data_IF_389196916059
#
_entry.id   IF_389196916059
#
_cell.length_a   1.000
_cell.length_b   1.000
_cell.length_c   1.000
_cell.angle_alpha   90.00
_cell.angle_beta   90.00
_cell.angle_gamma   90.00
#
_symmetry.space_group_name_H-M   'P 1'
#
loop_
_entity.id
_entity.type
_entity.pdbx_description
1 polymer ?
#
# COMPACT_ATOMS: atom_id res chain seq x y z
N UNK A 1 1.29 7.74 -35.12
CA UNK A 1 1.25 9.28 -34.51
C UNK A 1 0.36 9.37 -33.33
N UNK A 2 0.82 9.61 -32.20
CA UNK A 2 -0.39 9.41 -30.79
C UNK A 2 -0.87 10.66 -31.21
N UNK A 3 -2.38 10.50 -31.09
CA UNK A 3 -2.80 11.63 -31.04
C UNK A 3 -2.63 12.85 -29.71
N UNK A 4 -2.46 13.99 -30.04
CA UNK A 4 -2.63 14.73 -28.73
C UNK A 4 -3.28 14.46 -27.08
N UNK A 5 -4.09 13.86 -27.73
CA UNK A 5 -4.74 13.38 -26.67
C UNK A 5 -4.54 12.23 -25.59
N UNK A 6 -4.35 11.30 -26.43
CA UNK A 6 -3.26 9.95 -26.15
C UNK A 6 -1.85 10.45 -24.56
N UNK A 7 -1.42 11.65 -25.33
CA UNK A 7 -0.16 11.99 -24.73
C UNK A 7 -0.52 12.72 -23.02
N UNK A 8 -1.86 13.59 -23.50
CA UNK A 8 -2.42 14.31 -22.57
C UNK A 8 -3.11 12.62 -21.54
N UNK A 9 -3.48 12.04 -21.90
CA UNK A 9 -4.18 11.16 -20.98
C UNK A 9 -3.49 10.47 -20.57
N UNK A 10 -1.74 10.23 -20.92
CA UNK A 10 -0.60 9.28 -20.15
C UNK A 10 0.19 10.00 -19.10
N UNK A 11 0.02 11.35 -19.67
CA UNK A 11 0.30 12.00 -18.65
C UNK A 11 -0.23 12.55 -17.18
N UNK A 12 -1.44 12.80 -17.55
CA UNK A 12 -2.19 12.51 -16.06
C UNK A 12 -2.67 11.06 -15.98
N UNK A 13 -2.92 10.17 -16.27
CA UNK A 13 -2.59 9.27 -15.39
C UNK A 13 -0.99 8.81 -14.76
N UNK A 14 -0.08 9.20 -15.07
CA UNK A 14 1.23 9.25 -14.42
C UNK A 14 1.32 10.42 -13.47
N UNK A 15 0.91 11.53 -13.69
CA UNK A 15 0.59 12.37 -12.33
C UNK A 15 -0.29 11.37 -11.47
N UNK A 16 -1.51 11.07 -11.69
CA UNK A 16 -2.21 10.39 -10.81
C UNK A 16 -1.63 9.08 -9.76
N UNK A 17 -1.19 8.27 -10.30
CA UNK A 17 0.07 7.60 -10.09
C UNK A 17 1.23 7.47 -8.55
N UNK A 18 1.92 8.46 -9.64
CA UNK A 18 2.86 9.85 -8.65
C UNK A 18 2.14 10.02 -7.32
N UNK A 19 1.18 10.89 -7.32
CA UNK A 19 0.65 11.35 -6.34
C UNK A 19 -0.19 10.06 -5.42
N UNK A 20 -1.10 9.17 -6.06
CA UNK A 20 -1.44 8.06 -5.22
C UNK A 20 -0.31 7.61 -4.33
N UNK A 21 0.51 7.55 -5.07
CA UNK A 21 2.05 6.37 -3.89
C UNK A 21 2.65 7.31 -3.37
N UNK A 22 2.65 8.87 -3.53
CA UNK A 22 2.96 9.71 -2.52
C UNK A 22 1.96 9.61 -1.32
N UNK A 23 1.18 10.01 -1.48
CA UNK A 23 0.15 9.91 -0.09
C UNK A 23 0.44 8.67 0.51
N UNK A 24 -0.16 7.43 -0.29
CA UNK A 24 0.62 6.14 0.13
C UNK A 24 1.49 5.58 1.18
N UNK A 25 2.24 6.39 0.59
CA UNK A 25 3.86 6.11 1.38
C UNK A 25 4.12 7.19 2.73
N UNK A 26 3.72 8.23 2.11
CA UNK A 26 3.35 9.15 3.57
C UNK A 26 2.52 8.70 4.71
N UNK A 27 0.94 8.36 4.10
CA UNK A 27 0.28 8.05 5.63
C UNK A 27 0.26 6.55 5.62
N UNK A 28 1.55 5.45 4.88
CA UNK A 28 2.28 4.60 5.70
C UNK A 28 3.13 5.01 6.76
N UNK A 29 3.99 5.72 6.49
CA UNK A 29 5.28 6.24 7.48
C UNK A 29 4.44 7.22 8.74
N UNK A 30 3.49 7.52 8.23
CA UNK A 30 2.49 8.47 10.03
C UNK A 30 2.18 6.82 10.81
N UNK A 31 1.47 6.23 9.86
CA UNK A 31 0.75 4.66 10.64
C UNK A 31 2.01 4.56 11.40
N UNK A 32 3.00 4.36 10.98
CA UNK A 32 3.79 3.25 10.91
C UNK A 32 4.65 4.18 12.29
N UNK A 33 5.07 5.43 12.11
CA UNK A 33 5.55 6.33 13.24
C UNK A 33 4.53 5.56 14.59
N UNK A 34 3.12 6.39 14.78
CA UNK A 34 2.64 5.93 15.63
C UNK A 34 2.62 4.50 16.17
N UNK A 35 2.16 3.45 15.28
CA UNK A 35 2.81 1.88 15.41
C UNK A 35 4.12 2.09 16.57
N UNK A 36 5.27 2.60 16.10
CA UNK A 36 6.48 2.27 16.94
C UNK A 36 6.61 2.77 18.15
N UNK A 37 5.94 4.17 18.11
CA UNK A 37 5.50 4.77 19.51
C UNK A 37 4.46 3.70 20.22
N UNK A 38 3.67 3.36 20.07
CA UNK A 38 2.62 2.58 20.56
C UNK A 38 3.41 1.24 21.40
N UNK A 39 4.40 0.65 20.57
CA UNK A 39 4.82 -0.75 20.77
C UNK A 39 6.57 -0.47 20.87
N UNK A 40 7.22 -0.91 21.61
CA UNK A 40 8.44 -0.52 21.87
C UNK A 40 9.25 -1.85 22.46
N UNK A 41 10.55 -1.86 22.50
CA UNK A 41 11.32 -3.22 22.34
C UNK A 41 11.08 -4.10 21.95
N UNK A 42 11.55 -5.53 22.65
CA UNK A 42 11.94 -7.12 21.61
C UNK A 42 10.51 -7.53 20.82
N UNK A 43 9.07 -6.72 21.51
CA UNK A 43 7.84 -7.13 20.99
C UNK A 43 7.41 -6.24 19.67
N UNK A 44 8.12 -5.13 19.21
CA UNK A 44 7.51 -4.51 18.12
C UNK A 44 7.47 -4.88 17.25
N UNK A 45 9.16 -6.29 16.35
CA UNK A 45 9.39 -6.61 15.26
C UNK A 45 8.13 -7.33 14.98
N UNK A 46 8.06 -7.98 15.71
CA UNK A 46 6.82 -9.57 15.78
C UNK A 46 5.48 -9.03 15.64
N UNK A 47 5.30 -7.85 16.48
CA UNK A 47 3.68 -7.22 16.16
C UNK A 47 3.85 -6.53 14.73
N UNK A 48 4.65 -5.81 14.78
CA UNK A 48 4.74 -5.33 12.92
C UNK A 48 4.56 -6.12 12.09
N UNK A 49 4.94 -7.17 11.80
CA UNK A 49 5.19 -7.99 10.89
C UNK A 49 3.42 -8.59 11.34
N UNK A 50 2.50 -9.10 12.22
CA UNK A 50 1.47 -9.70 12.09
C UNK A 50 0.49 -8.16 11.74
N UNK A 51 0.33 -7.51 12.28
CA UNK A 51 -0.38 -6.10 11.46
C UNK A 51 0.04 -5.76 10.57
N UNK A 52 1.09 -5.83 9.64
CA UNK A 52 0.82 -5.84 7.90
C UNK A 52 0.81 -6.73 7.62
N UNK A 53 0.46 -7.88 7.74
CA UNK A 53 -0.10 -9.23 7.24
C UNK A 53 -1.63 -9.02 7.70
N UNK A 54 -2.26 -8.77 8.74
CA UNK A 54 -3.61 -8.15 9.35
C UNK A 54 -4.44 -7.37 8.13
N UNK A 55 -3.21 -6.14 7.72
CA UNK A 55 -3.50 -4.90 7.11
C UNK A 55 -3.70 -5.53 5.36
N UNK A 56 -2.79 -6.28 4.99
CA UNK A 56 -2.57 -7.07 3.66
C UNK A 56 -4.42 -7.71 3.18
N UNK A 57 -4.43 -8.24 4.65
CA UNK A 57 -5.75 -8.81 4.36
C UNK A 57 -7.24 -8.10 4.08
N UNK A 58 -7.25 -7.27 4.44
CA UNK A 58 -8.27 -6.15 4.90
C UNK A 58 -7.94 -5.66 3.80
N UNK A 59 -6.89 -5.24 3.14
CA UNK A 59 -6.58 -4.58 1.86
C UNK A 59 -7.33 -5.63 0.72
N UNK A 60 -7.07 -6.81 0.64
CA UNK A 60 -7.56 -7.82 -0.53
C UNK A 60 -9.26 -7.82 -0.01
N UNK A 61 -9.65 -8.08 0.78
CA UNK A 61 -11.18 -7.60 1.11
C UNK A 61 -12.04 -6.67 0.87
N UNK A 62 -10.84 -5.68 0.92
CA UNK A 62 -11.78 -4.30 0.35
C UNK A 62 -11.80 -4.73 -1.01
N UNK A 63 -10.74 -4.58 -1.55
CA UNK A 63 -10.73 -5.20 -3.23
C UNK A 63 -11.79 -6.00 -3.57
N UNK A 64 -12.19 -7.07 -2.74
CA UNK A 64 -13.20 -8.22 -3.32
C UNK A 64 -14.39 -7.55 -2.78
N UNK A 65 -14.72 -6.52 -1.71
CA UNK A 65 -16.46 -6.22 -1.70
C UNK A 65 -16.72 -5.24 -2.22
N UNK A 66 -15.31 -4.67 -2.98
CA UNK A 66 -15.64 -3.67 -3.76
C UNK A 66 -15.99 -4.16 -5.78
N UNK A 67 -15.24 -5.35 -5.65
CA UNK A 67 -15.45 -6.10 -7.19
C UNK A 67 -17.04 -6.38 -6.83
N UNK A 68 -17.09 -7.11 -5.97
CA UNK A 68 -18.60 -7.72 -6.10
C UNK A 68 -19.68 -6.58 -5.98
N UNK A 69 -19.47 -5.38 -5.55
CA UNK A 69 -20.10 -4.15 -5.36
C UNK A 69 -20.43 -3.17 -7.24
N UNK A 70 -19.28 -3.40 -7.55
CA UNK A 70 -19.47 -2.01 -9.01
C UNK A 70 -19.28 -3.30 -10.32
N UNK A 71 -19.14 -4.51 -9.88
CA UNK A 71 -18.63 -5.46 -11.29
C UNK A 71 -17.49 -5.04 -12.23
N UNK A 72 -17.74 -5.22 -13.42
CA UNK A 72 -16.27 -5.10 -14.79
C UNK A 72 -16.50 -3.21 -14.58
N UNK A 73 -16.07 -2.53 -14.04
CA UNK A 73 -16.44 -1.05 -14.33
C UNK A 73 -14.63 -0.32 -14.53
N UNK A 74 -14.71 0.77 -15.00
CA UNK A 74 -13.38 1.60 -15.55
C UNK A 74 -12.75 2.07 -13.87
N UNK A 75 -13.88 1.90 -12.90
CA UNK A 75 -13.30 2.43 -11.25
C UNK A 75 -12.43 1.03 -10.96
N UNK A 76 -12.18 -0.07 -11.72
CA UNK A 76 -11.22 -1.32 -11.19
C UNK A 76 -9.92 -0.89 -11.20
N UNK A 77 -9.70 0.24 -12.46
CA UNK A 77 -8.47 0.47 -12.86
C UNK A 77 -8.27 1.61 -11.27
N UNK A 78 -8.78 2.18 -10.65
CA UNK A 78 -9.06 3.49 -9.89
C UNK A 78 -8.97 2.39 -8.50
N UNK A 79 -9.73 1.82 -8.43
CA UNK A 79 -9.59 0.68 -7.04
C UNK A 79 -8.52 -0.02 -7.01
N UNK A 80 -7.98 -0.36 -7.78
CA UNK A 80 -6.24 -1.39 -8.28
C UNK A 80 -5.07 -0.09 -7.84
N UNK A 81 -5.18 1.04 -8.61
CA UNK A 81 -4.19 1.67 -7.92
C UNK A 81 -4.50 2.55 -6.72
N UNK A 82 -5.43 2.52 -5.76
CA UNK A 82 -5.67 2.63 -4.25
C UNK A 82 -4.71 1.78 -3.17
N UNK A 83 -4.90 0.03 -4.21
CA UNK A 83 -4.45 -0.71 -3.46
C UNK A 83 -3.58 -0.77 -3.68
N UNK A 84 -2.83 -0.70 -4.67
CA UNK A 84 -1.22 -0.63 -4.92
C UNK A 84 -0.40 0.37 -4.18
N UNK A 85 -0.91 1.51 -4.13
CA UNK A 85 -0.45 2.90 -3.31
C UNK A 85 -0.52 2.61 -1.77
N UNK A 86 -1.02 1.64 -1.40
CA UNK A 86 -1.42 1.55 -0.16
C UNK A 86 -0.53 0.23 0.50
N UNK A 87 -0.50 -0.88 -0.16
CA UNK A 87 -0.65 -2.36 -0.24
C UNK A 87 1.19 -2.09 -0.45
N UNK A 88 1.74 -1.80 -1.46
CA UNK A 88 3.19 -1.51 -1.68
C UNK A 88 4.18 -1.01 -0.43
N UNK A 89 3.83 -0.02 -0.02
CA UNK A 89 4.79 0.28 1.10
C UNK A 89 4.37 -0.66 2.67
N UNK A 90 3.02 -1.36 2.87
CA UNK A 90 3.23 -2.30 3.32
C UNK A 90 4.07 -3.59 3.46
N UNK A 91 4.11 -4.40 2.18
CA UNK A 91 4.31 -5.36 1.53
C UNK A 91 5.85 -5.28 1.75
N UNK A 92 6.94 -3.38 1.23
CA UNK A 92 8.23 -3.47 1.67
C UNK A 92 8.38 -3.43 3.38
N UNK A 93 7.67 -2.80 3.80
CA UNK A 93 7.74 -3.08 5.44
C UNK A 93 7.85 -4.77 5.56
N UNK A 94 6.79 -5.30 5.29
CA UNK A 94 6.63 -6.66 6.18
C UNK A 94 7.68 -7.26 5.90
N UNK A 95 8.41 -7.21 4.34
CA UNK A 95 9.78 -7.90 3.66
C UNK A 95 10.69 -7.37 4.37
N UNK A 96 11.08 -6.21 4.94
CA UNK A 96 11.92 -5.55 5.28
C UNK A 96 12.30 -6.23 6.65
N UNK A 97 10.91 -5.72 7.77
CA UNK A 97 10.84 -6.41 9.19
C UNK A 97 11.08 -8.37 9.58
N UNK A 98 10.43 -8.90 8.44
CA UNK A 98 11.08 -10.32 8.24
C UNK A 98 12.21 -10.18 8.09
N UNK A 99 12.92 -9.46 7.32
CA UNK A 99 14.52 -9.70 7.22
C UNK A 99 15.21 -9.37 8.50
N UNK A 100 14.77 -8.17 9.26
CA UNK A 100 15.44 -7.71 10.40
C UNK A 100 15.36 -8.77 11.47
N UNK A 101 13.96 -9.36 11.49
CA UNK A 101 13.52 -10.37 12.48
C UNK A 101 14.82 -11.89 11.99
N UNK A 102 15.01 -12.26 10.86
CA UNK A 102 15.57 -13.62 10.34
C UNK A 102 17.06 -12.76 11.04
N UNK A 103 17.58 -12.08 10.53
CA UNK A 103 18.75 -11.40 10.65
C UNK A 103 19.35 -11.31 12.32
N UNK A 104 18.46 -11.59 13.11
CA UNK A 104 18.76 -11.14 14.35
C UNK A 104 19.35 -9.93 14.60
N UNK A 105 19.46 -8.95 14.37
CA UNK A 105 19.43 -7.35 14.73
C UNK A 105 19.01 -7.34 15.96
N UNK A 106 19.50 -7.30 16.94
CA UNK A 106 19.85 -6.46 18.48
C UNK A 106 19.47 -5.51 18.13
#
# INVERSE_FOLDING_TARGET
MESGSELVAYWLLTVSVALAFSLGYYAYISIKRKFDEEYSGASLLPKRLIHGVVYMIFLVLLHEAVKLRLGSSPLEVLMLLAVAAIGIPLLVDIVVTSYRLLRGHK
#
